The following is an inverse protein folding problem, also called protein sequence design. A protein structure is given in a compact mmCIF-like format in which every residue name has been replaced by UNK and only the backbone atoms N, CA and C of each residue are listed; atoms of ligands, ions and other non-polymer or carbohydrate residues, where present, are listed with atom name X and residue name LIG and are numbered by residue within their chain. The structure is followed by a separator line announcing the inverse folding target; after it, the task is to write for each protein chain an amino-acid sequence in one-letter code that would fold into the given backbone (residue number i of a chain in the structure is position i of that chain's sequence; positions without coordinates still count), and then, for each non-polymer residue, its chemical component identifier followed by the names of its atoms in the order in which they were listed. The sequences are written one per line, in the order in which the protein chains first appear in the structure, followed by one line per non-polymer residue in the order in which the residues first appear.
data_IF_243135077184
#
_entry.id   IF_243135077184
#
_cell.length_a   1.000
_cell.length_b   1.000
_cell.length_c   1.000
_cell.angle_alpha   90.00
_cell.angle_beta   90.00
_cell.angle_gamma   90.00
#
_symmetry.space_group_name_H-M   'P 1'
#
loop_
_entity.id
_entity.type
_entity.pdbx_description
1 polymer ?
#
# COMPACT_ATOMS: atom_id res chain seq x y z
N UNK A 1 19.74 9.15 13.27
CA UNK A 1 19.10 9.90 12.08
C UNK A 1 18.32 8.63 11.64
N UNK A 2 17.30 8.74 11.20
CA UNK A 2 16.50 7.32 10.51
C UNK A 2 17.32 7.47 9.01
N UNK A 3 17.48 6.09 8.63
CA UNK A 3 18.10 5.91 7.17
C UNK A 3 17.05 6.38 6.15
N UNK A 4 16.83 6.69 5.30
CA UNK A 4 15.70 6.60 3.96
C UNK A 4 15.11 5.43 3.67
N UNK A 5 15.93 4.79 3.95
CA UNK A 5 14.98 2.99 4.06
C UNK A 5 13.78 2.76 5.05
N UNK A 6 14.54 3.49 6.07
CA UNK A 6 13.52 3.27 7.38
C UNK A 6 12.29 4.67 7.30
N UNK A 7 12.48 5.06 6.03
CA UNK A 7 11.41 6.12 6.55
C UNK A 7 10.29 5.99 4.96
N UNK A 8 10.90 5.16 4.17
CA UNK A 8 10.16 4.33 2.99
C UNK A 8 9.43 3.36 3.85
N UNK A 9 9.59 2.72 4.43
CA UNK A 9 8.95 1.60 4.84
C UNK A 9 7.48 1.70 6.08
N UNK A 10 8.31 2.92 6.53
CA UNK A 10 7.52 3.62 7.44
C UNK A 10 5.97 4.33 6.66
N UNK A 11 6.27 5.02 5.64
CA UNK A 11 5.17 5.69 4.58
C UNK A 11 4.46 4.29 4.17
N UNK A 12 5.06 3.04 3.53
CA UNK A 12 4.27 2.08 3.14
C UNK A 12 3.39 1.04 3.89
N UNK A 13 3.66 1.05 5.48
CA UNK A 13 3.11 0.53 6.27
C UNK A 13 2.22 1.55 6.78
N UNK A 14 2.26 2.85 6.45
CA UNK A 14 1.11 3.76 7.32
C UNK A 14 -0.05 3.42 5.88
N UNK A 15 0.63 3.87 4.91
CA UNK A 15 -0.10 3.75 3.53
C UNK A 15 -1.19 2.57 3.51
N UNK A 16 -0.27 0.94 3.86
CA UNK A 16 -1.79 0.37 4.13
C UNK A 16 -2.42 0.24 5.25
N UNK A 17 -2.09 0.50 6.17
CA UNK A 17 -2.84 0.64 7.27
C UNK A 17 -4.05 1.41 7.16
N UNK A 18 -3.87 2.78 6.07
CA UNK A 18 -5.10 3.59 5.64
C UNK A 18 -6.05 2.88 4.96
N UNK A 19 -5.34 2.22 3.83
CA UNK A 19 -6.15 1.77 3.06
C UNK A 19 -6.72 0.65 3.61
N UNK A 20 -6.37 -0.25 4.87
CA UNK A 20 -7.17 -1.17 5.80
C UNK A 20 -8.36 -0.76 6.19
N UNK A 21 -8.19 0.58 6.53
CA UNK A 21 -9.26 1.22 7.46
C UNK A 21 -10.50 1.62 6.64
N UNK A 22 -10.20 2.15 5.26
CA UNK A 22 -10.87 2.29 4.16
C UNK A 22 -12.10 1.23 4.07
N UNK A 23 -11.30 0.20 3.24
CA UNK A 23 -12.09 -1.00 3.40
C UNK A 23 -13.29 -1.66 4.91
N UNK A 24 -12.59 -1.33 5.74
CA UNK A 24 -13.48 -1.07 6.98
C UNK A 24 -14.53 -0.72 6.94
N UNK A 25 -14.39 1.02 6.91
CA UNK A 25 -15.47 2.08 6.59
C UNK A 25 -16.44 1.50 5.55
N UNK A 26 -16.20 1.31 4.20
CA UNK A 26 -16.47 0.85 3.25
C UNK A 26 -17.42 -0.07 3.73
N UNK A 27 -17.33 -1.49 4.31
CA UNK A 27 -17.86 -2.97 4.40
C UNK A 27 -19.01 -2.22 5.48
N UNK A 28 -18.50 -1.29 6.76
CA UNK A 28 -19.20 -1.42 7.68
C UNK A 28 -20.82 -0.47 7.10
N UNK A 29 -20.32 0.91 6.37
CA UNK A 29 -21.19 1.85 6.10
C UNK A 29 -22.24 1.84 4.75
N UNK A 30 -21.48 1.07 3.41
CA UNK A 30 -21.30 1.26 2.72
C UNK A 30 -21.79 0.19 1.56
N UNK A 31 -21.51 -1.24 2.24
CA UNK A 31 -21.78 -2.35 1.88
C UNK A 31 -23.07 -2.31 0.92
N UNK A 32 -24.60 -1.51 1.42
CA UNK A 32 -25.67 -1.60 0.32
C UNK A 32 -25.23 -0.94 -0.45
N UNK A 33 -24.25 -0.10 -0.95
CA UNK A 33 -24.69 0.56 -2.28
C UNK A 33 -24.12 -0.15 -3.58
N UNK A 34 -24.49 -0.42 -4.60
CA UNK A 34 -24.26 -1.53 -5.61
C UNK A 34 -22.57 -0.79 -5.85
N UNK A 35 -21.93 0.02 -6.16
CA UNK A 35 -20.75 0.42 -6.14
C UNK A 35 -19.64 -0.22 -4.80
N UNK A 36 -20.25 -0.74 -3.73
CA UNK A 36 -19.49 -1.35 -2.57
C UNK A 36 -18.37 -2.05 -3.41
N UNK A 37 -18.99 -2.83 -3.95
CA UNK A 37 -18.00 -4.42 -4.55
C UNK A 37 -17.04 -3.75 -5.77
N UNK A 38 -17.10 -3.07 -6.32
CA UNK A 38 -15.81 -2.31 -7.44
C UNK A 38 -15.09 -1.41 -6.49
N UNK A 39 -15.54 -0.87 -5.74
CA UNK A 39 -14.62 -0.02 -5.09
C UNK A 39 -13.43 -0.79 -4.05
N UNK A 40 -14.52 -1.73 -3.77
CA UNK A 40 -13.54 -2.71 -2.63
C UNK A 40 -12.49 -3.72 -3.58
N UNK A 41 -12.99 -4.02 -4.71
CA UNK A 41 -12.09 -4.97 -5.57
C UNK A 41 -10.70 -3.80 -5.52
N UNK A 42 -11.04 -2.73 -5.98
CA UNK A 42 -10.31 -1.40 -6.33
C UNK A 42 -9.46 -1.65 -4.89
N UNK A 43 -9.26 -1.25 -4.04
CA UNK A 43 -8.65 -0.84 -2.52
C UNK A 43 -7.75 -2.21 -2.41
N UNK A 44 -8.76 -3.49 -2.71
CA UNK A 44 -8.11 -4.86 -2.53
C UNK A 44 -6.73 -4.96 -3.48
N UNK A 45 -6.90 -4.33 -4.67
CA UNK A 45 -5.55 -4.39 -5.55
C UNK A 45 -4.64 -3.45 -5.48
N UNK A 46 -4.85 -1.90 -4.62
CA UNK A 46 -4.15 -1.14 -4.44
C UNK A 46 -2.81 -1.70 -3.02
N UNK A 47 -4.33 -2.53 -2.19
CA UNK A 47 -3.38 -2.93 -0.78
C UNK A 47 -2.00 -4.04 -1.16
N UNK A 48 -2.67 -4.69 -2.16
CA UNK A 48 -1.68 -5.81 -3.19
C UNK A 48 -0.29 -5.34 -3.43
N UNK A 49 -0.64 -4.01 -4.26
CA UNK A 49 0.27 -3.08 -4.76
C UNK A 49 1.42 -2.63 -3.34
N UNK A 50 0.33 -1.68 -2.47
CA UNK A 50 1.26 -1.37 -1.46
C UNK A 50 2.41 -2.83 -0.71
N UNK A 51 2.04 -4.18 -0.58
CA UNK A 51 2.43 -5.13 -0.26
C UNK A 51 3.85 -5.42 -1.02
N UNK A 52 3.72 -5.89 -2.39
CA UNK A 52 4.98 -5.56 -3.41
C UNK A 52 5.73 -4.38 -3.28
N UNK A 53 5.28 -3.55 -2.48
CA UNK A 53 6.54 -2.41 -2.79
C UNK A 53 7.16 -2.39 -1.51
N UNK A 54 6.01 -2.65 -0.44
CA UNK A 54 6.75 -3.04 0.93
C UNK A 54 7.89 -4.54 1.50
N UNK A 55 7.18 -5.95 0.31
CA UNK A 55 8.24 -6.83 0.05
C UNK A 55 9.56 -6.19 -0.93
N UNK A 56 9.61 -5.33 -1.76
CA UNK A 56 11.01 -4.80 -2.19
C UNK A 56 12.01 -3.98 -1.41
N UNK A 57 11.40 -3.31 -0.21
CA UNK A 57 11.67 -2.73 0.42
C UNK A 57 12.68 -3.58 1.55
N UNK A 58 11.79 -4.44 1.88
CA UNK A 58 12.57 -5.21 2.70
C UNK A 58 13.57 -6.27 2.20
N UNK A 59 13.39 -6.37 0.83
CA UNK A 59 14.20 -7.75 0.14
C UNK A 59 15.61 -6.67 0.06
N UNK A 60 15.83 -5.51 -0.50
CA UNK A 60 16.29 -4.91 -1.10
C UNK A 60 16.42 -4.60 -2.81
N UNK A 61 15.34 -5.08 -3.20
CA UNK A 61 15.17 -5.19 -4.25
C UNK A 61 14.48 -3.78 -5.00
N UNK A 62 15.19 -2.76 -4.17
CA UNK A 62 14.54 -1.21 -5.38
C UNK A 62 16.14 -0.92 -6.10
N UNK A 63 15.70 -1.38 -7.22
CA UNK A 63 16.80 -1.29 -8.40
C UNK A 63 17.81 -0.12 -8.16
N UNK A 64 19.15 -0.91 -7.82
CA UNK A 64 19.81 0.16 -8.18
C UNK A 64 19.85 1.18 -9.24
N UNK A 65 19.86 2.66 -8.95
CA UNK A 65 20.19 3.41 -10.17
C UNK A 65 21.11 2.85 -10.51
N UNK A 66 21.05 2.35 -12.36
CA UNK A 66 22.20 2.05 -13.15
C UNK A 66 22.75 3.72 -12.94
N UNK A 67 24.54 3.58 -12.81
CA UNK A 67 25.19 4.82 -13.21
C UNK A 67 25.05 4.88 -14.47
N UNK A 68 24.55 6.10 -14.89
CA UNK A 68 25.07 6.48 -15.89
C UNK A 68 26.00 7.26 -15.79
N UNK A 69 27.23 6.80 -16.78
CA UNK A 69 28.27 7.46 -17.43
C UNK A 69 29.40 7.98 -17.04
#
# INVERSE_FOLDING_TARGET
MASESDKHFDTSENLQKMVLNIMYTMREKYKKYPEYKTIMMNLTTVSKEINAIRIKEITGELESPEPEK
#
